data_IF_022154058046
#
_entry.id   IF_022154058046
#
_cell.length_a   1.000
_cell.length_b   1.000
_cell.length_c   1.000
_cell.angle_alpha   90.00
_cell.angle_beta   90.00
_cell.angle_gamma   90.00
#
_symmetry.space_group_name_H-M   'P 1'
#
loop_
_entity.id
_entity.type
_entity.pdbx_description
1 polymer ?
#
# COMPACT_ATOMS: atom_id res chain seq x y z
N UNK A 1 43.72 7.07 74.33
CA UNK A 1 43.67 5.80 73.54
C UNK A 1 44.13 7.07 72.08
N UNK A 2 44.83 7.02 71.03
CA UNK A 2 44.69 8.05 70.01
C UNK A 2 44.53 6.85 68.99
N UNK A 3 43.54 7.35 68.50
CA UNK A 3 43.08 6.73 67.03
C UNK A 3 43.69 6.95 65.83
N UNK A 4 44.65 6.12 65.44
CA UNK A 4 45.43 6.57 63.86
C UNK A 4 44.54 6.39 62.87
N UNK A 5 44.17 7.56 62.36
CA UNK A 5 43.29 7.97 60.80
C UNK A 5 44.38 7.31 60.02
N UNK A 6 44.27 6.10 58.98
CA UNK A 6 44.33 5.98 57.38
C UNK A 6 44.47 6.88 56.69
N UNK A 7 45.12 7.28 55.93
CA UNK A 7 45.08 7.81 55.14
C UNK A 7 45.66 7.44 53.67
N UNK A 8 44.57 6.99 52.82
CA UNK A 8 44.76 6.25 51.59
C UNK A 8 45.41 7.22 50.49
N UNK A 9 46.33 7.52 49.87
CA UNK A 9 47.10 8.26 49.42
C UNK A 9 46.65 7.72 47.79
N UNK A 10 45.64 8.46 47.13
CA UNK A 10 45.20 7.88 45.98
C UNK A 10 46.20 8.68 44.67
N UNK A 11 47.11 7.68 44.08
CA UNK A 11 48.82 7.49 43.46
C UNK A 11 47.98 8.40 42.04
N UNK A 12 48.19 9.48 41.82
CA UNK A 12 47.32 10.01 40.63
C UNK A 12 48.21 9.02 39.16
N UNK A 13 46.63 8.32 38.44
CA UNK A 13 47.19 7.96 37.17
C UNK A 13 47.46 8.56 35.83
N UNK A 14 48.40 8.17 35.13
CA UNK A 14 48.90 9.19 34.42
C UNK A 14 47.60 9.72 33.26
N UNK A 15 47.97 10.96 32.82
CA UNK A 15 46.78 11.55 32.22
C UNK A 15 46.37 11.17 31.05
N UNK A 16 47.29 9.62 30.65
CA UNK A 16 47.27 9.27 29.25
C UNK A 16 46.42 8.21 29.27
N UNK A 17 45.94 7.88 30.79
CA UNK A 17 44.90 6.52 30.81
C UNK A 17 43.83 7.11 31.12
N UNK A 18 43.80 8.35 31.79
CA UNK A 18 41.89 9.37 32.02
C UNK A 18 42.17 9.03 30.28
N UNK A 19 42.94 9.72 29.91
CA UNK A 19 42.44 9.92 28.21
C UNK A 19 41.57 8.66 27.21
N UNK A 20 42.52 7.39 27.67
CA UNK A 20 41.71 6.38 27.39
C UNK A 20 40.62 5.79 27.67
N UNK A 21 40.28 5.99 29.04
CA UNK A 21 39.46 5.77 29.61
C UNK A 21 37.73 6.55 29.16
N UNK A 22 38.22 7.74 28.91
CA UNK A 22 37.00 8.59 28.49
C UNK A 22 36.56 8.22 27.00
N UNK A 23 37.93 7.78 26.50
CA UNK A 23 37.72 7.66 24.85
C UNK A 23 36.83 5.92 24.87
N UNK A 24 37.37 5.10 25.40
CA UNK A 24 36.60 3.61 25.57
C UNK A 24 35.00 4.20 26.29
N UNK A 25 34.66 4.87 27.31
CA UNK A 25 33.85 5.27 27.65
C UNK A 25 32.74 6.12 26.34
N UNK A 26 33.04 6.54 26.01
CA UNK A 26 31.97 7.44 24.83
C UNK A 26 32.03 6.26 23.39
N UNK A 27 33.01 5.25 23.19
CA UNK A 27 32.96 4.37 22.44
C UNK A 27 31.49 3.45 22.82
N UNK A 28 31.80 3.14 24.04
CA UNK A 28 31.08 2.11 24.72
C UNK A 28 29.45 2.83 24.72
N UNK A 29 29.14 4.03 25.02
CA UNK A 29 28.07 4.93 25.04
C UNK A 29 27.63 4.86 23.52
N UNK A 30 28.86 5.23 22.56
CA UNK A 30 28.13 5.26 21.12
C UNK A 30 27.25 4.01 20.53
N UNK A 31 27.92 2.91 21.44
CA UNK A 31 27.33 1.37 20.65
C UNK A 31 26.24 1.01 21.14
N UNK A 32 25.59 1.85 22.94
CA UNK A 32 24.30 1.24 23.61
C UNK A 32 23.31 2.09 22.68
N UNK A 33 23.44 2.55 21.96
CA UNK A 33 21.95 3.34 21.23
C UNK A 33 21.89 2.59 20.10
N UNK A 34 22.35 1.88 19.75
CA UNK A 34 21.51 0.81 18.72
C UNK A 34 20.27 0.29 19.02
N UNK A 35 19.39 0.81 19.48
CA UNK A 35 17.95 -0.27 19.67
C UNK A 35 17.32 -1.17 19.18
N UNK A 36 16.87 -2.57 19.39
CA UNK A 36 16.79 -3.38 19.06
C UNK A 36 15.90 -3.30 17.64
N UNK A 37 15.80 -3.50 16.71
CA UNK A 37 14.62 -3.31 15.61
C UNK A 37 13.46 -4.32 16.45
N UNK A 38 12.02 -3.89 16.15
CA UNK A 38 11.11 -4.62 16.37
C UNK A 38 11.29 -6.37 15.82
N UNK A 39 11.28 -7.11 16.66
CA UNK A 39 11.04 -8.35 16.69
C UNK A 39 9.53 -8.97 16.26
N UNK A 40 8.69 -8.29 16.08
CA UNK A 40 7.03 -8.40 15.41
C UNK A 40 6.52 -7.01 14.48
N UNK A 41 6.49 -7.69 13.17
CA UNK A 41 5.56 -6.64 12.17
C UNK A 41 4.21 -6.98 11.97
N UNK A 42 3.36 -6.15 11.59
CA UNK A 42 2.13 -5.78 11.17
C UNK A 42 1.68 -5.22 10.08
N UNK A 43 1.69 -6.28 8.91
CA UNK A 43 1.92 -5.72 7.64
C UNK A 43 0.27 -6.06 6.92
N UNK A 44 -0.48 -4.87 6.76
CA UNK A 44 -1.82 -4.47 6.13
C UNK A 44 -2.04 -4.74 4.47
N UNK A 45 -2.98 -5.96 4.30
CA UNK A 45 -3.16 -6.21 2.70
C UNK A 45 -4.75 -6.04 2.30
N UNK A 46 -5.26 -5.66 1.57
CA UNK A 46 -6.62 -5.85 0.86
C UNK A 46 -7.07 -7.18 0.18
N UNK A 47 -8.13 -6.81 -0.45
CA UNK A 47 -8.99 -8.06 -1.26
C UNK A 47 -8.24 -7.73 -2.79
N UNK A 48 -8.21 -9.02 -3.82
CA UNK A 48 -7.64 -8.84 -4.92
C UNK A 48 -6.09 -9.25 -5.51
N UNK A 49 -6.18 -9.49 -6.92
CA UNK A 49 -4.88 -9.99 -7.04
C UNK A 49 -3.57 -8.91 -7.34
N UNK A 50 -4.25 -7.77 -7.28
CA UNK A 50 -3.18 -6.76 -7.01
C UNK A 50 -1.87 -6.94 -6.01
N UNK A 51 -2.42 -7.35 -4.67
CA UNK A 51 -1.75 -7.94 -3.63
C UNK A 51 -1.27 -8.84 -3.51
N UNK A 52 -1.06 -9.45 -4.97
CA UNK A 52 -0.49 -10.70 -4.87
C UNK A 52 1.22 -10.59 -4.30
N UNK A 53 2.08 -9.91 -4.56
CA UNK A 53 3.65 -9.50 -4.23
C UNK A 53 3.55 -9.73 -2.74
N UNK A 54 2.33 -9.38 -2.04
CA UNK A 54 2.09 -9.77 -0.52
C UNK A 54 2.06 -10.92 0.14
N UNK A 55 1.03 -11.88 -0.51
CA UNK A 55 0.69 -12.98 -0.54
C UNK A 55 2.04 -14.01 -1.15
N UNK A 56 2.53 -13.51 -1.92
CA UNK A 56 3.87 -14.61 -2.48
C UNK A 56 5.00 -14.23 -1.33
N UNK A 57 5.47 -13.27 -0.91
CA UNK A 57 6.07 -12.49 0.29
C UNK A 57 6.01 -13.16 1.76
N UNK A 58 4.54 -13.46 1.92
CA UNK A 58 3.96 -14.28 3.09
C UNK A 58 4.08 -15.86 2.89
N UNK A 59 3.73 -16.12 1.52
CA UNK A 59 4.05 -17.91 1.79
C UNK A 59 5.47 -18.42 1.72
N UNK A 60 6.36 -17.55 1.12
CA UNK A 60 7.95 -18.09 0.57
C UNK A 60 8.37 -17.05 2.06
N UNK A 61 7.91 -16.55 2.77
CA UNK A 61 8.70 -15.84 4.30
C UNK A 61 9.54 -15.10 3.47
N UNK A 62 9.68 -13.96 2.30
CA UNK A 62 10.84 -13.97 1.95
C UNK A 62 11.38 -12.46 2.50
N UNK A 63 10.37 -12.06 3.26
CA UNK A 63 10.66 -11.02 4.08
C UNK A 63 11.27 -11.21 5.51
N UNK A 64 11.37 -12.33 6.19
CA UNK A 64 11.95 -12.79 6.98
C UNK A 64 13.25 -13.56 6.62
N UNK A 65 12.98 -13.98 5.49
CA UNK A 65 14.65 -14.41 4.92
C UNK A 65 15.51 -13.04 4.64
N UNK A 66 15.17 -12.24 3.73
CA UNK A 66 15.83 -10.65 3.83
C UNK A 66 16.40 -10.31 5.08
N UNK A 67 15.24 -10.04 6.27
CA UNK A 67 15.62 -9.73 7.37
C UNK A 67 16.92 -10.59 8.01
N UNK A 68 16.96 -11.86 8.20
CA UNK A 68 18.21 -12.14 8.64
C UNK A 68 19.13 -12.24 7.73
N UNK A 69 18.82 -12.02 6.73
CA UNK A 69 20.56 -11.91 5.61
C UNK A 69 20.85 -10.49 6.12
N UNK A 70 20.16 -9.70 6.27
CA UNK A 70 20.32 -8.31 7.04
C UNK A 70 20.95 -8.53 8.25
N UNK A 71 21.26 -8.99 9.17
CA UNK A 71 21.65 -9.72 10.67
C UNK A 71 20.59 -8.85 11.38
N UNK A 72 19.73 -9.21 11.12
CA UNK A 72 18.41 -9.26 12.46
C UNK A 72 18.20 -10.52 12.76
N UNK A 73 17.44 -10.85 13.77
CA UNK A 73 17.25 -11.73 14.85
C UNK A 73 15.40 -12.30 13.99
N UNK A 74 14.77 -13.07 14.37
CA UNK A 74 13.64 -14.21 13.73
C UNK A 74 12.50 -12.89 14.08
N UNK A 75 12.29 -12.17 12.51
CA UNK A 75 10.83 -11.44 12.88
C UNK A 75 9.81 -12.27 12.81
N UNK A 76 8.50 -11.76 13.59
CA UNK A 76 7.58 -12.75 13.53
C UNK A 76 6.69 -11.57 12.85
N UNK A 77 6.00 -11.84 11.09
CA UNK A 77 5.62 -11.01 10.57
C UNK A 77 3.96 -11.61 10.67
N UNK A 78 2.99 -10.47 10.94
CA UNK A 78 1.63 -10.63 10.93
C UNK A 78 0.99 -9.72 9.71
N UNK A 79 -0.08 -10.83 8.69
CA UNK A 79 -0.63 -10.18 8.02
C UNK A 79 -1.98 -9.68 7.87
N UNK A 80 -2.33 -8.86 7.90
CA UNK A 80 -4.07 -8.47 8.47
C UNK A 80 -4.50 -7.63 7.41
N UNK A 81 -5.69 -8.42 7.32
CA UNK A 81 -6.61 -8.18 5.94
C UNK A 81 -7.59 -6.93 6.06
N UNK A 82 -6.94 -5.52 5.73
CA UNK A 82 -8.33 -4.35 5.85
C UNK A 82 -7.87 -3.79 4.50
N UNK A 83 -9.60 -3.69 4.01
CA UNK A 83 -9.85 -2.73 3.22
C UNK A 83 -10.29 -1.82 2.93
N UNK A 84 -10.57 -1.09 1.95
CA UNK A 84 -10.88 0.78 1.96
C UNK A 84 -9.79 1.40 2.87
N UNK A 85 -9.27 2.61 1.63
CA UNK A 85 -8.36 3.65 2.51
C UNK A 85 -8.16 4.43 3.08
N UNK A 86 -9.86 4.02 4.06
CA UNK A 86 -9.61 5.28 5.24
C UNK A 86 -9.47 3.99 6.54
N UNK A 87 -10.35 2.64 6.60
CA UNK A 87 -9.81 1.88 7.54
C UNK A 87 -8.12 1.70 7.80
N UNK A 88 -7.98 1.41 6.70
CA UNK A 88 -6.12 1.62 6.61
C UNK A 88 -5.50 2.77 6.90
N UNK A 89 -6.21 4.11 6.60
CA UNK A 89 -5.35 5.15 7.19
C UNK A 89 -5.32 5.64 8.90
N UNK A 90 -6.80 5.03 9.03
CA UNK A 90 -7.15 4.77 10.40
C UNK A 90 -5.77 4.10 11.33
N UNK A 91 -5.89 2.59 10.76
CA UNK A 91 -4.87 1.48 11.52
C UNK A 91 -3.67 1.93 11.40
N UNK A 92 -3.03 2.96 10.54
CA UNK A 92 -1.94 3.68 10.32
C UNK A 92 -1.38 4.36 11.57
N UNK A 93 -2.55 5.79 11.87
CA UNK A 93 -2.18 6.45 12.62
C UNK A 93 -2.94 6.49 14.28
N UNK A 94 -3.71 4.77 14.27
CA UNK A 94 -3.87 3.95 15.35
C UNK A 94 -2.24 3.41 15.74
N UNK A 95 -1.00 3.08 14.90
CA UNK A 95 0.06 2.26 15.29
C UNK A 95 -0.53 1.03 15.16
N UNK A 96 -1.40 0.54 14.84
CA UNK A 96 -2.05 -1.51 14.85
C UNK A 96 -1.44 -1.77 13.34
N UNK A 97 -0.64 -1.05 12.85
CA UNK A 97 -0.24 -1.42 11.29
C UNK A 97 1.16 -1.10 11.25
N UNK A 98 2.54 -1.46 11.09
CA UNK A 98 3.51 -0.95 10.51
C UNK A 98 4.01 -0.41 9.43
N UNK A 99 3.28 -1.80 8.16
CA UNK A 99 3.87 -1.14 6.98
C UNK A 99 2.20 -1.44 6.29
N UNK A 100 1.91 -0.63 5.88
CA UNK A 100 1.02 -0.65 5.27
C UNK A 100 0.35 -0.57 3.53
N UNK A 101 -0.35 -1.34 3.10
CA UNK A 101 -0.71 -1.39 1.54
C UNK A 101 -2.10 -0.99 1.14
N UNK A 102 -2.14 -0.07 0.13
CA UNK A 102 -3.56 0.94 -0.24
C UNK A 102 -3.58 1.33 -1.22
N UNK A 103 -4.67 1.60 -1.66
CA UNK A 103 -4.50 2.71 -3.16
C UNK A 103 -3.51 3.63 -2.93
N UNK A 104 -3.25 4.29 -4.24
CA UNK A 104 -2.41 5.69 -3.99
C UNK A 104 -3.29 6.76 -3.86
N UNK A 105 -4.28 6.94 -4.29
CA UNK A 105 -5.52 8.13 -3.58
C UNK A 105 -5.37 7.97 -2.27
N UNK A 106 -5.20 7.44 -1.54
CA UNK A 106 -5.44 6.86 0.14
C UNK A 106 -4.06 6.97 0.55
N UNK A 107 -2.80 6.82 -0.10
CA UNK A 107 -2.01 7.14 0.52
C UNK A 107 -1.62 8.65 -0.04
N UNK A 108 -2.14 9.31 -0.65
CA UNK A 108 -1.85 10.68 -1.03
C UNK A 108 -2.18 11.56 -0.26
N UNK A 109 -3.79 10.92 0.15
CA UNK A 109 -4.41 11.90 0.93
C UNK A 109 -3.92 11.62 2.62
N UNK A 110 -3.46 10.88 2.88
CA UNK A 110 -2.37 10.36 3.97
C UNK A 110 -1.25 11.40 4.42
N UNK A 111 -0.44 11.29 3.63
CA UNK A 111 0.85 11.22 3.22
C UNK A 111 0.38 13.37 3.20
N UNK A 112 -0.41 13.62 2.59
CA UNK A 112 -0.35 14.94 2.85
C UNK A 112 -1.15 16.00 3.74
N UNK A 113 -1.69 14.55 4.68
CA UNK A 113 -2.60 15.02 6.33
C UNK A 113 -1.45 15.06 7.18
N UNK A 114 -0.66 14.30 7.03
CA UNK A 114 0.67 13.55 7.61
C UNK A 114 2.08 14.48 7.67
N UNK A 115 1.81 15.33 6.61
CA UNK A 115 3.33 16.22 6.32
C UNK A 115 3.72 17.08 7.47
N UNK A 116 5.29 17.03 8.02
CA UNK A 116 5.14 17.81 8.93
C UNK A 116 5.00 17.71 10.10
N UNK A 117 4.37 16.42 10.50
CA UNK A 117 4.01 15.64 11.99
C UNK A 117 5.34 14.12 12.00
N UNK A 118 6.39 14.66 13.20
CA UNK A 118 7.42 13.49 12.77
C UNK A 118 7.19 12.21 13.52
N UNK A 119 5.96 12.18 13.99
CA UNK A 119 5.31 10.87 14.09
C UNK A 119 4.49 10.11 13.36
N UNK A 120 3.48 10.82 12.78
CA UNK A 120 2.86 10.22 11.80
C UNK A 120 3.05 10.82 10.08
N UNK A 121 4.35 11.37 9.87
CA UNK A 121 4.35 11.24 8.63
C UNK A 121 4.50 10.14 7.32
N UNK A 122 4.13 10.13 6.56
CA UNK A 122 4.13 8.69 5.80
C UNK A 122 5.31 8.74 4.58
N UNK A 123 6.03 7.66 4.59
CA UNK A 123 6.53 7.71 3.08
C UNK A 123 6.47 6.24 2.54
N UNK A 124 6.19 6.32 1.31
CA UNK A 124 6.16 5.02 0.20
C UNK A 124 7.31 4.28 0.26
N UNK A 125 7.50 2.96 0.07
CA UNK A 125 8.05 1.90 0.07
C UNK A 125 8.10 1.55 -1.40
N UNK A 126 7.51 1.56 -2.39
CA UNK A 126 7.22 0.78 -3.74
C UNK A 126 5.84 0.42 -4.11
N UNK A 127 5.48 0.69 -5.09
CA UNK A 127 4.21 0.29 -6.15
C UNK A 127 4.83 -1.44 -5.44
N UNK A 128 3.56 -1.68 -6.15
CA UNK A 128 3.31 -3.38 -5.67
C UNK A 128 2.50 -3.75 -6.99
N UNK A 129 1.99 -2.86 -7.20
CA UNK A 129 0.46 -3.40 -8.82
C UNK A 129 0.24 -1.95 -9.52
N UNK A 130 0.39 -2.39 -10.57
CA UNK A 130 -0.74 -1.07 -11.46
C UNK A 130 -1.64 -1.94 -12.41
N UNK A 131 -2.94 -1.40 -12.30
CA UNK A 131 -3.61 -2.90 -13.49
C UNK A 131 -5.24 -1.54 -13.17
N UNK A 132 -5.92 -2.46 -14.06
CA UNK A 132 -7.02 -1.85 -14.36
C UNK A 132 -8.55 -2.10 -13.62
N UNK A 133 -8.87 -0.14 -13.24
CA UNK A 133 -9.45 -1.19 -12.19
C UNK A 133 -11.18 -0.38 -13.28
N UNK A 134 -12.00 -1.36 -13.24
CA UNK A 134 -13.38 -1.56 -13.94
C UNK A 134 -14.47 -1.43 -13.27
N UNK A 135 -15.52 -0.17 -14.21
CA UNK A 135 -16.68 0.18 -13.90
C UNK A 135 -17.27 -1.22 -14.90
N UNK A 136 -17.79 -1.66 -14.03
CA UNK A 136 -19.22 -2.19 -14.32
C UNK A 136 -20.40 -2.39 -14.28
N UNK A 137 -21.29 -2.87 -14.76
CA UNK A 137 -22.87 -2.76 -14.72
C UNK A 137 -23.89 -3.77 -14.84
N UNK A 138 -24.88 -3.97 -14.02
CA UNK A 138 -25.86 -4.94 -14.27
C UNK A 138 -26.95 -3.61 -15.28
N UNK A 139 -26.99 -2.89 -15.17
CA UNK A 139 -28.05 -1.82 -15.78
C UNK A 139 -27.86 -1.75 -17.31
N UNK A 140 -28.99 -2.51 -18.16
CA UNK A 140 -28.63 -2.60 -19.23
C UNK A 140 -28.77 -1.20 -19.89
N UNK A 141 -28.89 -0.48 -19.92
CA UNK A 141 -28.79 0.87 -20.47
C UNK A 141 -27.73 2.25 -20.27
N UNK A 142 -26.74 1.76 -19.24
CA UNK A 142 -25.59 2.51 -18.73
C UNK A 142 -25.19 1.81 -19.19
N UNK A 143 -24.39 2.96 -20.47
CA UNK A 143 -23.39 2.09 -21.49
C UNK A 143 -21.79 3.05 -21.09
N UNK A 144 -22.14 4.67 -20.62
CA UNK A 144 -21.25 5.43 -20.48
C UNK A 144 -21.76 6.27 -18.87
N UNK A 145 -20.68 7.14 -18.09
CA UNK A 145 -20.81 7.87 -17.05
C UNK A 145 -22.02 9.00 -17.46
N UNK A 146 -22.54 8.91 -18.93
CA UNK A 146 -23.20 10.09 -19.40
C UNK A 146 -24.53 9.41 -18.90
N UNK A 147 -24.94 8.15 -19.16
CA UNK A 147 -26.13 7.42 -18.58
C UNK A 147 -26.38 7.15 -17.08
N UNK A 148 -25.79 7.37 -16.43
CA UNK A 148 -25.74 7.38 -14.88
C UNK A 148 -26.93 8.39 -14.26
N UNK A 149 -27.99 7.75 -13.78
CA UNK A 149 -29.36 7.95 -13.11
C UNK A 149 -29.06 8.53 -11.89
N UNK A 150 -30.00 8.34 -10.77
CA UNK A 150 -30.24 9.16 -9.71
C UNK A 150 -30.81 7.31 -8.99
N UNK A 151 -31.00 6.43 -9.95
CA UNK A 151 -31.72 5.24 -9.77
C UNK A 151 -30.14 4.37 -9.57
N UNK A 152 -29.63 4.61 -9.91
CA UNK A 152 -28.34 4.01 -10.19
C UNK A 152 -27.68 3.81 -8.60
N UNK A 153 -26.97 2.91 -7.75
CA UNK A 153 -25.69 2.71 -6.77
C UNK A 153 -24.39 1.92 -7.26
N UNK A 154 -23.61 2.89 -7.42
CA UNK A 154 -22.06 2.33 -7.38
C UNK A 154 -21.20 1.77 -6.57
N UNK A 155 -20.70 0.61 -6.74
CA UNK A 155 -20.05 0.04 -5.41
C UNK A 155 -18.46 0.43 -5.57
N UNK A 156 -18.50 0.66 -4.38
CA UNK A 156 -16.78 1.27 -4.03
C UNK A 156 -16.35 0.74 -2.77
N UNK A 157 -15.15 0.08 -2.56
CA UNK A 157 -14.80 -0.28 -0.91
C UNK A 157 -15.08 1.28 -0.11
N UNK A 158 -14.38 2.11 -0.57
CA UNK A 158 -14.76 3.81 0.91
C UNK A 158 -14.78 4.97 0.10
N UNK A 159 -15.87 5.52 0.45
CA UNK A 159 -16.60 6.60 0.02
C UNK A 159 -15.31 7.79 -0.57
N UNK A 160 -15.17 8.07 -1.76
CA UNK A 160 -14.10 9.68 -1.79
C UNK A 160 -12.73 9.06 -1.56
N UNK A 161 -12.24 7.99 -1.11
CA UNK A 161 -10.80 7.45 -0.80
C UNK A 161 -10.04 6.18 -0.86
N UNK A 162 -11.24 5.90 -1.53
CA UNK A 162 -10.49 4.12 -1.96
C UNK A 162 -10.15 4.75 -3.51
N UNK A 163 -9.33 3.73 -3.81
CA UNK A 163 -8.80 3.26 -5.29
C UNK A 163 -9.95 3.64 -6.11
N UNK A 164 -11.05 2.79 -5.86
CA UNK A 164 -12.13 2.92 -6.98
C UNK A 164 -12.84 4.37 -6.74
N UNK A 165 -12.89 4.79 -6.26
CA UNK A 165 -13.78 6.28 -5.68
C UNK A 165 -12.52 7.39 -6.81
N UNK A 166 -11.22 7.36 -6.67
CA UNK A 166 -10.62 8.68 -6.93
C UNK A 166 -10.64 7.65 -8.40
N UNK A 167 -10.51 6.76 -9.06
CA UNK A 167 -10.38 6.67 -10.41
C UNK A 167 -11.88 6.97 -10.87
N UNK A 168 -13.47 6.88 -10.54
CA UNK A 168 -14.63 7.35 -10.53
C UNK A 168 -14.29 8.80 -10.65
N UNK A 169 -14.16 9.82 -9.78
CA UNK A 169 -13.84 10.80 -10.15
C UNK A 169 -12.98 11.96 -10.87
N UNK A 170 -11.53 10.89 -10.98
CA UNK A 170 -11.17 10.87 -12.42
C UNK A 170 -11.95 10.71 -13.63
N UNK A 171 -12.17 9.55 -13.63
CA UNK A 171 -13.75 9.41 -15.24
C UNK A 171 -14.53 10.42 -15.04
N UNK A 172 -15.01 10.63 -14.12
CA UNK A 172 -16.20 11.86 -14.33
C UNK A 172 -15.99 13.13 -14.53
N UNK A 173 -14.29 13.64 -14.12
CA UNK A 173 -13.97 14.53 -14.32
C UNK A 173 -13.20 14.61 -15.73
N UNK A 174 -12.71 13.79 -16.76
CA UNK A 174 -12.21 13.47 -17.67
C UNK A 174 -14.04 13.58 -18.56
N UNK A 175 -14.55 13.13 -18.50
CA UNK A 175 -16.10 13.15 -19.11
C UNK A 175 -16.92 14.34 -19.06
N UNK A 176 -16.91 15.14 -17.31
CA UNK A 176 -17.64 16.20 -17.55
C UNK A 176 -16.74 17.53 -16.91
N UNK A 177 -15.73 17.92 -16.75
CA UNK A 177 -14.66 18.72 -16.86
C UNK A 177 -14.50 18.47 -15.20
N UNK A 178 -13.66 19.56 -14.57
CA UNK A 178 -12.99 18.84 -13.48
C UNK A 178 -14.11 19.91 -12.14
N UNK A 179 -14.92 20.87 -12.65
CA UNK A 179 -15.42 21.01 -11.30
C UNK A 179 -16.79 20.29 -11.04
N UNK A 180 -17.21 19.33 -12.17
CA UNK A 180 -18.11 18.58 -12.09
C UNK A 180 -17.30 17.01 -11.11
N UNK A 181 -16.09 16.83 -11.08
CA UNK A 181 -15.44 15.53 -10.64
C UNK A 181 -16.12 14.65 -9.63
N UNK A 182 -17.30 14.80 -8.50
CA UNK A 182 -17.76 14.84 -7.83
C UNK A 182 -19.21 14.42 -7.63
N UNK A 183 -19.96 14.86 -9.11
CA UNK A 183 -20.81 14.64 -9.50
C UNK A 183 -21.81 13.18 -9.25
N UNK A 184 -21.09 11.97 -9.09
CA UNK A 184 -21.57 10.78 -8.81
C UNK A 184 -21.49 10.26 -7.45
N UNK A 185 -20.58 11.26 -6.77
CA UNK A 185 -20.23 10.95 -5.35
C UNK A 185 -21.33 10.52 -4.52
N UNK A 186 -22.29 11.10 -4.92
CA UNK A 186 -23.46 10.73 -4.22
C UNK A 186 -24.22 9.73 -3.97
N UNK A 187 -23.80 8.73 -5.44
CA UNK A 187 -24.20 7.82 -5.49
C UNK A 187 -24.08 6.28 -5.22
N UNK A 188 -22.49 6.61 -5.19
CA UNK A 188 -21.76 5.59 -4.32
C UNK A 188 -22.22 5.27 -2.65
N UNK A 189 -21.85 4.12 -3.06
CA UNK A 189 -21.93 3.02 -1.62
C UNK A 189 -21.03 2.12 -1.18
N UNK A 190 -20.86 2.61 0.03
CA UNK A 190 -19.40 1.75 0.55
C UNK A 190 -19.98 0.06 0.60
N UNK A 191 -19.25 -0.54 0.16
CA UNK A 191 -19.11 -2.10 -0.09
C UNK A 191 -17.45 -2.85 -0.41
N UNK A 192 -17.26 -3.62 0.88
CA UNK A 192 -15.92 -4.28 0.35
C UNK A 192 -15.82 -5.45 -0.89
N UNK A 193 -15.33 -5.37 -1.35
CA UNK A 193 -15.28 -6.36 -2.73
C UNK A 193 -15.92 -7.50 -2.93
N UNK A 194 -16.10 -8.57 -2.07
CA UNK A 194 -16.28 -9.65 -1.59
C UNK A 194 -18.06 -9.59 -1.88
N UNK A 195 -18.82 -8.53 -0.57
CA UNK A 195 -20.17 -8.18 -0.67
C UNK A 195 -20.04 -7.30 -1.74
N UNK A 196 -19.75 -6.76 -2.99
CA UNK A 196 -20.22 -5.92 -3.88
C UNK A 196 -20.32 -6.90 -5.35
N UNK A 197 -19.57 -7.68 -5.48
CA UNK A 197 -19.79 -8.56 -6.38
C UNK A 197 -20.83 -9.57 -5.86
N UNK A 198 -21.03 -10.25 -4.79
CA UNK A 198 -22.20 -11.02 -4.49
C UNK A 198 -23.69 -10.20 -4.53
N UNK A 199 -23.60 -8.69 -4.27
CA UNK A 199 -24.51 -7.91 -4.82
C UNK A 199 -25.11 -7.47 -5.93
N UNK A 200 -24.13 -7.52 -7.16
CA UNK A 200 -24.04 -7.38 -8.64
C UNK A 200 -24.15 -8.52 -9.05
N UNK A 201 -24.14 -10.27 -8.58
CA UNK A 201 -24.54 -11.00 -9.28
C UNK A 201 -26.01 -11.31 -8.80
N UNK A 202 -26.45 -11.04 -7.58
CA UNK A 202 -27.71 -11.36 -7.24
C UNK A 202 -28.61 -10.75 -7.88
N UNK A 203 -28.80 -9.96 -8.24
CA UNK A 203 -29.87 -9.02 -9.21
C UNK A 203 -30.97 -8.48 -8.42
N UNK A 204 -30.58 -8.67 -7.18
CA UNK A 204 -31.89 -8.29 -6.14
C UNK A 204 -31.34 -6.71 -5.05
N UNK A 205 -30.30 -6.42 -5.00
CA UNK A 205 -29.70 -5.14 -4.40
C UNK A 205 -29.93 -3.77 -5.25
N UNK A 206 -29.76 -2.82 -4.51
CA UNK A 206 -29.71 -1.35 -5.11
C UNK A 206 -28.50 -1.40 -6.51
N UNK A 207 -27.39 -2.06 -5.61
CA UNK A 207 -26.35 -2.15 -6.00
C UNK A 207 -26.70 -2.15 -7.80
N UNK A 208 -26.55 -1.35 -8.57
CA UNK A 208 -26.04 -1.63 -10.02
C UNK A 208 -25.02 -1.10 -10.77
N UNK A 209 -24.11 -0.88 -10.19
CA UNK A 209 -22.88 -0.95 -10.81
C UNK A 209 -21.54 -1.06 -9.63
N UNK A 210 -20.54 -1.21 -10.27
CA UNK A 210 -19.12 -1.53 -9.24
C UNK A 210 -17.96 -0.84 -9.73
N UNK A 211 -17.15 -0.33 -9.24
CA UNK A 211 -15.98 -0.15 -9.35
C UNK A 211 -14.89 -1.09 -8.78
N UNK A 212 -14.21 -1.93 -9.46
CA UNK A 212 -13.59 -3.03 -8.84
C UNK A 212 -12.27 -3.66 -9.87
N UNK A 213 -11.30 -3.85 -9.14
CA UNK A 213 -9.70 -4.42 -10.06
C UNK A 213 -10.34 -5.82 -9.77
N UNK A 214 -9.11 -6.81 -10.69
CA UNK A 214 -9.31 -8.44 -10.33
C UNK A 214 -8.90 -8.86 -9.05
N UNK A 215 -9.60 -10.29 -8.93
CA UNK A 215 -10.33 -10.87 -9.80
C UNK A 215 -12.08 -10.07 -10.07
N UNK A 216 -12.67 -9.40 -9.21
CA UNK A 216 -13.57 -9.03 -8.68
C UNK A 216 -14.28 -8.38 -10.30
N UNK A 217 -13.61 -7.90 -10.87
CA UNK A 217 -14.36 -7.30 -11.84
C UNK A 217 -14.50 -8.04 -13.48
N UNK A 218 -13.79 -9.23 -13.02
CA UNK A 218 -13.62 -10.78 -14.33
C UNK A 218 -15.09 -11.49 -13.86
N UNK A 219 -15.08 -11.71 -12.34
CA UNK A 219 -16.33 -12.41 -11.95
C UNK A 219 -17.69 -11.93 -12.42
N UNK A 220 -17.56 -10.27 -12.32
CA UNK A 220 -18.64 -9.98 -12.55
C UNK A 220 -19.31 -9.78 -14.61
N UNK A 221 -18.18 -9.45 -15.07
CA UNK A 221 -18.13 -9.69 -16.80
C UNK A 221 -18.31 -10.81 -17.40
N UNK A 222 -17.89 -12.06 -16.72
CA UNK A 222 -18.05 -13.31 -16.92
C UNK A 222 -19.77 -13.51 -16.62
N UNK A 223 -20.55 -12.75 -15.89
CA UNK A 223 -21.77 -12.72 -15.67
C UNK A 223 -22.89 -12.35 -16.44
N UNK A 224 -23.91 -13.10 -17.05
CA UNK A 224 -24.71 -13.15 -17.81
C UNK A 224 -25.23 -11.46 -17.55
N UNK A 225 -25.50 -10.43 -18.46
CA UNK A 225 -26.57 -9.20 -18.29
C UNK A 225 -25.17 -8.24 -17.64
N UNK A 226 -24.30 -8.64 -17.16
CA UNK A 226 -23.22 -7.57 -16.59
C UNK A 226 -22.22 -7.24 -17.75
N UNK A 227 -22.03 -5.60 -18.05
CA UNK A 227 -20.96 -5.25 -19.35
C UNK A 227 -20.18 -4.37 -18.23
N UNK A 228 -18.88 -4.22 -19.12
CA UNK A 228 -18.46 -2.68 -18.85
C UNK A 228 -18.28 -1.59 -19.25
N UNK A 229 -18.59 -0.84 -18.27
CA UNK A 229 -18.73 1.03 -18.80
C UNK A 229 -17.31 1.66 -19.14
N UNK A 230 -16.32 1.33 -18.38
CA UNK A 230 -14.98 1.93 -19.16
C UNK A 230 -13.92 0.73 -17.98
N UNK A 231 -12.53 1.06 -18.26
CA UNK A 231 -11.49 0.50 -17.63
C UNK A 231 -10.48 2.27 -17.97
N UNK A 232 -9.67 1.70 -16.34
CA UNK A 232 -9.12 2.95 -15.83
C UNK A 232 -7.81 2.87 -16.74
N UNK A 233 -7.08 1.94 -17.20
CA UNK A 233 -6.04 1.75 -18.21
C UNK A 233 -6.45 3.00 -20.04
N UNK A 234 -7.39 1.94 -19.91
CA UNK A 234 -8.11 2.77 -21.49
C UNK A 234 -8.24 4.30 -21.64
N UNK A 235 -8.70 4.97 -20.12
CA UNK A 235 -9.05 6.17 -19.71
C UNK A 235 -7.46 7.02 -19.25
N UNK A 236 -6.29 6.32 -18.69
CA UNK A 236 -5.24 7.03 -18.10
C UNK A 236 -4.06 6.47 -18.30
N UNK A 237 -3.80 5.07 -18.80
CA UNK A 237 -2.93 4.59 -19.25
C UNK A 237 -2.68 3.80 -17.40
N UNK A 238 -1.22 3.19 -17.44
CA UNK A 238 -0.92 2.33 -16.62
C UNK A 238 -0.66 3.15 -15.31
N UNK A 239 -1.14 2.92 -14.06
CA UNK A 239 -1.13 4.08 -12.71
C UNK A 239 -0.96 2.84 -11.95
N UNK A 240 0.03 2.87 -10.98
CA UNK A 240 0.06 2.51 -9.78
C UNK A 240 -1.20 2.21 -8.59
N UNK A 241 -1.90 1.23 -8.62
CA UNK A 241 -2.79 0.91 -8.41
C UNK A 241 -3.20 0.74 -6.58
N UNK A 242 -1.82 -0.19 -5.97
CA UNK A 242 -1.69 -0.65 -5.24
C UNK A 242 -0.06 -0.31 -4.72
N UNK A 243 0.08 0.45 -3.13
CA UNK A 243 1.68 0.51 -3.24
C UNK A 243 1.54 0.28 -1.30
N UNK A 244 2.98 -0.01 -1.29
CA UNK A 244 3.37 -0.21 0.09
C UNK A 244 3.85 1.02 0.86
N UNK A 245 3.90 1.68 2.33
CA UNK A 245 3.95 2.61 3.07
C UNK A 245 4.17 2.12 4.46
N UNK A 246 5.19 3.04 5.26
CA UNK A 246 5.36 3.38 6.41
C UNK A 246 5.25 4.41 6.87
N UNK A 247 5.35 4.83 8.57
CA UNK A 247 5.91 6.12 8.94
C UNK A 247 7.43 6.38 8.41
N UNK A 248 7.74 7.98 8.53
CA UNK A 248 8.95 8.36 9.10
C UNK A 248 9.69 7.72 10.03
N UNK A 249 8.66 7.82 11.47
CA UNK A 249 9.72 7.11 12.61
C UNK A 249 9.42 5.62 12.64
N UNK A 250 8.76 4.92 12.60
CA UNK A 250 8.87 3.35 11.97
C UNK A 250 10.05 3.17 11.36
N UNK A 251 10.64 4.09 10.02
CA UNK A 251 11.58 3.48 8.97
C UNK A 251 12.63 4.01 9.54
N UNK A 252 12.71 5.44 10.59
CA UNK A 252 14.00 5.58 11.10
C UNK A 252 14.48 4.63 12.70
N UNK A 253 13.49 4.20 12.84
CA UNK A 253 13.56 3.32 14.18
C UNK A 253 13.58 1.73 13.65
N UNK A 254 13.26 1.37 12.04
CA UNK A 254 13.63 -0.06 12.09
C UNK A 254 14.17 -0.25 10.40
N UNK A 255 15.33 0.15 10.39
CA UNK A 255 16.21 0.77 9.04
C UNK A 255 16.35 -0.08 8.17
N UNK A 256 17.01 -1.36 8.57
CA UNK A 256 16.78 -3.05 8.27
C UNK A 256 15.67 -3.38 7.70
N UNK A 257 14.50 -3.32 8.94
CA UNK A 257 13.60 -4.04 8.51
C UNK A 257 13.06 -3.61 7.57
N UNK A 258 12.56 -2.32 7.29
CA UNK A 258 12.02 -1.22 5.97
C UNK A 258 12.78 -1.77 5.03
N UNK A 259 14.36 -1.71 4.79
CA UNK A 259 14.51 -2.17 3.57
C UNK A 259 14.61 -3.51 3.78
N UNK A 260 14.90 -4.54 4.26
CA UNK A 260 14.58 -6.00 3.81
C UNK A 260 13.04 -6.33 3.90
N UNK A 261 12.02 -4.81 3.60
CA UNK A 261 10.72 -5.19 3.36
C UNK A 261 10.47 -4.85 1.83
N UNK A 262 11.43 -3.66 1.73
CA UNK A 262 11.40 -3.37 -0.07
C UNK A 262 12.15 -4.38 -1.10
N UNK A 263 13.25 -4.82 -0.22
CA UNK A 263 13.95 -5.79 -1.44
C UNK A 263 12.85 -7.29 -1.17
N UNK A 264 12.42 -7.75 0.05
CA UNK A 264 11.18 -8.72 -0.48
C UNK A 264 10.15 -8.63 -1.30
N UNK A 265 9.59 -7.24 -1.33
CA UNK A 265 8.32 -7.48 -2.20
C UNK A 265 8.78 -7.28 -3.67
N UNK A 266 10.51 -6.86 -4.14
CA UNK A 266 11.15 -7.37 -5.13
C UNK A 266 11.51 -8.48 -5.75
N UNK A 267 11.63 -9.18 -4.08
CA UNK A 267 11.58 -10.86 -4.57
C UNK A 267 10.30 -11.48 -5.25
N UNK A 268 9.55 -10.82 -4.27
CA UNK A 268 7.81 -11.44 -4.85
C UNK A 268 7.50 -11.06 -6.23
N UNK A 269 7.87 -9.91 -6.45
CA UNK A 269 7.59 -9.46 -7.75
C UNK A 269 8.33 -10.68 -8.93
N UNK A 270 9.35 -10.61 -8.58
CA UNK A 270 10.61 -11.40 -9.45
C UNK A 270 10.14 -12.62 -9.60
N UNK A 271 9.76 -13.31 -8.73
CA UNK A 271 9.01 -14.61 -8.19
C UNK A 271 7.77 -15.20 -9.14
N UNK A 272 6.98 -13.39 -8.87
CA UNK A 272 5.60 -13.63 -9.55
C UNK A 272 5.98 -13.91 -11.38
N UNK A 273 7.04 -12.88 -11.93
CA UNK A 273 7.32 -12.71 -13.10
C UNK A 273 8.22 -14.36 -14.15
N UNK A 274 8.80 -14.84 -12.93
CA UNK A 274 9.53 -16.22 -12.82
C UNK A 274 8.57 -17.29 -13.15
N UNK A 275 7.22 -17.30 -12.43
CA UNK A 275 6.25 -18.32 -11.91
C UNK A 275 5.09 -18.23 -11.90
N UNK A 276 4.01 -17.70 -13.07
CA UNK A 276 3.23 -17.37 -13.02
C UNK A 276 1.66 -18.32 -12.14
N UNK A 277 1.97 -19.43 -12.95
CA UNK A 277 1.52 -20.62 -12.79
C UNK A 277 1.76 -20.81 -10.99
N UNK A 278 3.00 -20.57 -10.35
CA UNK A 278 3.14 -21.11 -8.84
C UNK A 278 2.60 -19.44 -8.05
N UNK A 279 2.90 -18.67 -8.57
CA UNK A 279 2.08 -17.60 -8.43
C UNK A 279 0.39 -17.49 -8.36
N UNK A 280 0.00 -17.84 -9.32
CA UNK A 280 -1.77 -18.07 -9.14
C UNK A 280 -1.90 -19.58 -8.00
N UNK A 281 -1.32 -20.76 -8.11
CA UNK A 281 -1.67 -21.31 -6.66
C UNK A 281 -1.27 -21.02 -5.69
N UNK A 282 -0.80 -20.30 -4.67
CA UNK A 282 -0.05 -19.42 -3.82
C UNK A 282 -1.30 -18.65 -3.74
N UNK A 283 -1.63 -17.62 -4.26
CA UNK A 283 -2.89 -16.40 -4.51
C UNK A 283 -4.35 -17.63 -3.79
N UNK A 284 -4.31 -18.27 -4.74
CA UNK A 284 -5.36 -19.35 -4.98
C UNK A 284 -5.74 -19.68 -3.05
N UNK A 285 -4.74 -20.67 -2.58
CA UNK A 285 -4.95 -20.94 -1.39
C UNK A 285 -4.40 -19.85 -0.51
N UNK A 286 -3.66 -18.97 -0.45
CA UNK A 286 -3.68 -18.24 0.45
C UNK A 286 -4.58 -17.42 0.82
N UNK A 287 -4.81 -16.71 -0.53
CA UNK A 287 -6.59 -15.89 -0.63
C UNK A 287 -7.84 -16.48 -0.53
N UNK A 288 -7.81 -17.73 -0.48
CA UNK A 288 -8.63 -18.63 -0.39
C UNK A 288 -10.32 -18.47 -0.98
N UNK A 289 -9.21 -17.77 -2.05
CA UNK A 289 -10.65 -17.47 -3.27
C UNK A 289 -11.33 -18.78 -3.80
N UNK A 290 -12.15 -18.33 -4.40
CA UNK A 290 -12.94 -19.63 -5.30
C UNK A 290 -13.04 -19.79 -6.44
N UNK A 291 -12.26 -18.74 -7.05
CA UNK A 291 -11.90 -18.98 -8.46
C UNK A 291 -11.13 -20.21 -9.21
N UNK A 292 -11.41 -21.23 -9.64
CA UNK A 292 -10.33 -21.70 -10.31
C UNK A 292 -8.86 -21.41 -11.03
N UNK A 293 -7.70 -22.08 -10.64
CA UNK A 293 -6.33 -21.38 -10.87
C UNK A 293 -6.00 -20.88 -12.04
N UNK A 294 -6.53 -21.83 -13.01
CA UNK A 294 -6.63 -21.13 -14.20
C UNK A 294 -7.12 -19.90 -14.70
N UNK A 295 -8.32 -19.79 -13.99
CA UNK A 295 -8.70 -18.45 -13.87
C UNK A 295 -7.57 -16.95 -13.85
N UNK A 296 -7.03 -17.14 -12.33
CA UNK A 296 -6.00 -16.37 -11.57
C UNK A 296 -5.20 -16.28 -12.46
N UNK A 297 -4.46 -17.56 -13.21
CA UNK A 297 -3.45 -17.25 -14.22
C UNK A 297 -3.73 -16.65 -14.77
N UNK A 298 -5.33 -16.49 -16.09
CA UNK A 298 -5.49 -15.69 -17.11
C UNK A 298 -5.42 -14.89 -16.85
N UNK A 299 -6.08 -13.56 -15.54
CA UNK A 299 -5.75 -12.55 -15.11
C UNK A 299 -4.63 -12.06 -14.80
N UNK A 300 -3.36 -12.97 -13.96
CA UNK A 300 -1.95 -12.88 -13.74
C UNK A 300 -1.59 -12.27 -15.34
N UNK A 301 -1.52 -12.85 -16.44
CA UNK A 301 -1.28 -12.79 -17.65
C UNK A 301 -1.73 -11.54 -18.70
N UNK A 302 -2.90 -10.91 -17.84
CA UNK A 302 -3.15 -9.77 -18.25
C UNK A 302 -2.22 -8.69 -19.00
N UNK A 303 -2.28 -8.08 -19.47
CA UNK A 303 -1.11 -7.01 -20.08
C UNK A 303 -1.40 -5.71 -19.39
N UNK A 304 -2.85 -5.22 -18.84
CA UNK A 304 -2.99 -4.65 -18.53
C UNK A 304 -2.29 -4.71 -16.83
N UNK A 305 -2.59 -5.88 -16.32
CA UNK A 305 -1.67 -6.25 -14.62
C UNK A 305 -0.68 -6.29 -14.75
N UNK A 306 0.05 -5.70 -13.97
CA UNK A 306 1.16 -5.46 -13.77
C UNK A 306 2.14 -5.34 -12.35
N UNK A 307 3.28 -6.19 -11.99
CA UNK A 307 3.69 -6.22 -10.91
C UNK A 307 5.07 -5.13 -11.00
N UNK A 308 5.26 -4.50 -9.89
CA UNK A 308 6.65 -3.61 -9.90
C UNK A 308 6.72 -2.74 -8.40
N UNK A 309 7.32 -2.37 -8.49
CA UNK A 309 8.25 -1.44 -7.74
C UNK A 309 8.36 -0.29 -8.24
N UNK A 310 8.31 0.38 -9.83
CA UNK A 310 8.14 1.47 -10.18
C UNK A 310 6.83 2.18 -9.82
N UNK A 311 7.42 3.13 -9.33
CA UNK A 311 5.84 4.00 -9.14
C UNK A 311 5.39 5.06 -10.47
N UNK A 312 4.26 4.15 -11.10
CA UNK A 312 3.64 5.27 -12.29
C UNK A 312 2.74 5.72 -12.02
N UNK A 313 2.65 6.48 -12.29
CA UNK A 313 1.30 7.80 -12.32
C UNK A 313 1.11 8.70 -11.25
N UNK A 314 2.09 8.34 -10.10
CA UNK A 314 1.71 9.04 -8.82
C UNK A 314 1.45 10.38 -8.73
N UNK A 315 2.28 11.26 -10.28
CA UNK A 315 1.81 12.86 -9.93
C UNK A 315 0.50 12.97 -10.85
N UNK A 316 -0.14 12.04 -11.82
CA UNK A 316 -1.43 11.99 -12.12
C UNK A 316 -2.66 12.18 -11.08
N UNK A 317 -2.26 11.38 -10.32
CA UNK A 317 -3.11 10.80 -9.24
C UNK A 317 -3.19 12.82 -8.06
N UNK A 318 -2.03 12.84 -7.86
CA UNK A 318 -1.29 14.01 -7.07
C UNK A 318 -1.97 15.29 -7.69
N UNK A 319 -1.35 15.67 -9.56
CA UNK A 319 -2.18 16.75 -10.14
C UNK A 319 -3.95 16.97 -9.71
N UNK A 320 -4.69 15.86 -10.33
CA UNK A 320 -5.99 15.47 -10.50
C UNK A 320 -6.27 15.93 -9.09
N UNK A 321 -6.30 15.43 -7.60
CA UNK A 321 -6.80 15.40 -6.01
C UNK A 321 -6.41 17.23 -6.07
N UNK A 322 -5.20 17.43 -6.66
CA UNK A 322 -4.73 18.63 -6.11
C UNK A 322 -5.43 19.57 -7.03
N UNK A 323 -5.94 19.56 -8.16
CA UNK A 323 -6.84 20.44 -8.96
C UNK A 323 -8.54 20.67 -8.33
N UNK A 324 -8.91 19.71 -7.70
CA UNK A 324 -10.01 19.78 -7.80
C UNK A 324 -10.35 19.69 -5.99
N UNK A 325 -9.41 20.03 -5.03
CA UNK A 325 -9.36 20.31 -4.01
C UNK A 325 -9.24 19.13 -3.34
N UNK A 326 -9.14 18.17 -3.87
CA UNK A 326 -9.21 16.66 -2.30
C UNK A 326 -7.75 16.67 -1.48
N UNK A 327 -6.67 17.72 -2.30
CA UNK A 327 -5.43 17.53 -1.63
C UNK A 327 -5.27 19.24 -1.37
N UNK A 328 -5.06 19.62 -0.45
CA UNK A 328 -4.18 20.57 0.09
C UNK A 328 -2.85 21.14 -0.15
N UNK A 329 -2.06 19.96 -0.24
CA UNK A 329 -0.75 19.88 -0.01
C UNK A 329 -0.66 18.31 -1.39
N UNK A 330 0.06 19.02 -2.27
CA UNK A 330 0.62 17.94 -3.53
C UNK A 330 2.55 18.09 -3.34
N UNK A 331 3.07 16.52 -3.71
CA UNK A 331 4.44 16.61 -4.27
C UNK A 331 4.45 17.34 -5.29
N UNK A 332 5.81 17.83 -5.49
CA UNK A 332 6.51 18.38 -6.64
C UNK A 332 6.57 17.15 -7.41
N UNK A 333 7.38 16.29 -7.15
CA UNK A 333 8.06 15.07 -7.61
C UNK A 333 7.32 14.23 -7.08
N UNK A 334 7.01 12.89 -7.73
CA UNK A 334 6.67 11.40 -7.16
C UNK A 334 7.96 10.83 -5.96
N UNK A 335 8.98 11.54 -6.34
CA UNK A 335 10.26 11.06 -5.14
C UNK A 335 9.85 12.05 -4.15
N UNK A 336 9.20 13.12 -3.81
CA UNK A 336 8.76 13.42 -2.62
C UNK A 336 7.81 12.51 -1.57
N UNK A 337 7.24 11.69 -1.69
CA UNK A 337 6.53 10.49 -1.26
C UNK A 337 7.20 8.87 -1.58
N UNK A 338 8.31 8.90 -1.62
CA UNK A 338 8.82 7.84 -1.60
C UNK A 338 10.17 8.04 -1.14
N UNK A 339 10.66 6.48 -0.43
CA UNK A 339 12.29 6.31 -0.10
C UNK A 339 13.13 6.61 -0.95
N UNK A 340 14.13 7.17 -0.68
CA UNK A 340 15.30 7.65 -1.94
C UNK A 340 15.72 6.29 -2.09
N UNK A 341 15.77 5.10 -1.79
CA UNK A 341 15.92 4.02 -2.72
C UNK A 341 15.55 3.53 -3.92
N UNK A 342 14.48 3.90 -3.93
CA UNK A 342 13.91 4.37 -5.02
C UNK A 342 13.22 5.23 -6.56
N UNK A 343 14.36 6.27 -5.92
CA UNK A 343 14.60 7.42 -6.59
C UNK A 343 15.51 7.26 -8.08
N UNK A 344 16.36 6.28 -8.33
CA UNK A 344 16.82 5.94 -9.51
C UNK A 344 15.79 4.83 -10.17
N UNK A 345 14.46 4.58 -10.11
CA UNK A 345 13.21 3.97 -10.94
C UNK A 345 13.04 5.27 -11.83
N UNK A 346 12.55 4.14 -12.64
CA UNK A 346 12.03 5.14 -13.97
C UNK A 346 10.48 5.64 -13.44
N UNK A 347 9.80 6.37 -12.27
CA UNK A 347 9.06 6.48 -11.88
C UNK A 347 7.99 7.88 -12.11
N UNK A 348 6.66 8.17 -12.08
CA UNK A 348 6.34 9.31 -12.58
C UNK A 348 5.17 10.33 -12.28
#
# INVERSE_FOLDING_TARGET
MRARGIVIAVSSLPRGWIALAHAIAIIIVAAASASAEVGQLRISRGFGVHYLPLYVMQEKKLLQKRALAAGLDSVEVEYLLIDGGNHINDAVLARSVDIASTGTGGFLTLWAKSKGNPNLEVIGLGGSASGGMTMTTRNPTLKSLRDVTEKDRIAVPGIKTSLGAIILQMAVAKEFGDPQYARLDHLTVSLPYPEAVAAMLSGRSEITAHIASAPFSYMELESPGIHKVFNSVELFGHLTTIMAFTTQQFRSENPKLTASFVAALQDAIEFIAAGKVEAAQIYAETAKVKQPEAEILRIINDPDLRFTLVPAGIMSYANFMHRVGLLKLKPESWKDVFVSELHGLPGN
#
